data_IF_481204850256
#
_entry.id   IF_481204850256
#
_cell.length_a   1.000
_cell.length_b   1.000
_cell.length_c   1.000
_cell.angle_alpha   90.00
_cell.angle_beta   90.00
_cell.angle_gamma   90.00
#
_symmetry.space_group_name_H-M   'P 1'
#
loop_
_entity.id
_entity.type
_entity.pdbx_description
1 polymer ?
#
# COMPACT_ATOMS: atom_id res chain seq x y z
N UNK A 1 -52.40 25.02 -2.26
CA UNK A 1 -52.75 23.75 -3.04
C UNK A 1 -51.95 23.88 -4.28
N UNK A 2 -51.29 22.81 -4.73
CA UNK A 2 -49.95 22.46 -5.90
C UNK A 2 -50.14 23.53 -6.63
N UNK A 3 -48.51 24.11 -6.76
CA UNK A 3 -47.69 23.35 -7.24
C UNK A 3 -46.70 22.81 -8.60
N UNK A 4 -45.72 23.46 -9.00
CA UNK A 4 -44.87 23.03 -10.04
C UNK A 4 -43.43 23.25 -9.44
N UNK A 5 -42.69 21.76 -8.97
CA UNK A 5 -41.15 21.81 -8.86
C UNK A 5 -40.94 21.98 -10.44
N UNK A 6 -39.97 22.66 -10.65
CA UNK A 6 -38.94 22.02 -12.29
C UNK A 6 -37.65 22.37 -11.03
N UNK A 7 -37.52 21.23 -10.99
CA UNK A 7 -36.25 20.09 -10.24
C UNK A 7 -35.15 19.75 -11.60
N UNK A 8 -34.63 19.97 -11.72
CA UNK A 8 -32.86 19.46 -12.26
C UNK A 8 -31.55 20.21 -12.19
N UNK A 9 -31.06 20.09 -11.14
CA UNK A 9 -29.60 21.09 -11.13
C UNK A 9 -28.89 18.98 -11.95
N UNK A 10 -28.04 19.33 -13.11
CA UNK A 10 -27.57 18.60 -13.63
C UNK A 10 -26.17 18.12 -12.84
N UNK A 11 -25.92 17.06 -12.69
CA UNK A 11 -24.42 16.67 -11.76
C UNK A 11 -23.73 16.65 -13.15
N UNK A 12 -22.76 17.73 -13.25
CA UNK A 12 -21.72 18.31 -14.11
C UNK A 12 -20.30 17.04 -13.71
N UNK A 13 -20.46 15.75 -14.29
CA UNK A 13 -19.23 15.51 -14.35
C UNK A 13 -18.41 15.67 -15.51
N UNK A 14 -17.22 16.55 -15.30
CA UNK A 14 -16.59 17.16 -16.32
C UNK A 14 -15.86 15.53 -16.09
N UNK A 15 -16.22 14.84 -17.38
CA UNK A 15 -15.20 13.77 -17.63
C UNK A 15 -14.27 14.05 -18.49
N UNK A 16 -12.92 14.68 -17.92
CA UNK A 16 -12.21 15.07 -18.31
C UNK A 16 -11.54 13.82 -19.08
N UNK A 17 -11.80 14.12 -20.61
CA UNK A 17 -11.07 13.03 -21.13
C UNK A 17 -9.71 13.35 -21.33
N UNK A 18 -8.93 12.09 -20.41
CA UNK A 18 -7.50 11.67 -20.11
C UNK A 18 -7.23 10.98 -21.78
N UNK A 19 -6.50 11.83 -22.38
CA UNK A 19 -5.94 10.69 -23.74
C UNK A 19 -5.19 10.36 -23.52
N UNK A 20 -5.89 8.89 -24.03
CA UNK A 20 -5.53 7.97 -23.49
C UNK A 20 -3.82 7.52 -24.39
N UNK A 21 -2.74 7.81 -23.83
CA UNK A 21 -1.37 7.43 -24.39
C UNK A 21 -1.63 6.00 -24.90
N UNK A 22 -1.13 6.28 -26.60
CA UNK A 22 -0.87 4.91 -26.87
C UNK A 22 0.11 4.40 -26.63
N UNK A 23 0.38 3.07 -26.28
CA UNK A 23 1.77 2.90 -25.88
C UNK A 23 2.11 1.71 -26.57
N UNK A 24 1.98 1.44 -27.90
CA UNK A 24 1.81 -0.17 -28.49
C UNK A 24 3.00 -0.85 -27.92
N UNK A 25 4.20 -0.30 -27.92
CA UNK A 25 5.05 -1.03 -27.24
C UNK A 25 5.07 -1.99 -26.09
N UNK A 26 4.18 -1.13 -25.28
CA UNK A 26 3.97 -1.79 -23.91
C UNK A 26 3.06 -3.28 -23.95
N UNK A 27 2.42 -3.33 -25.05
CA UNK A 27 1.66 -4.56 -25.27
C UNK A 27 2.57 -5.04 -26.00
N UNK A 28 3.16 -5.31 -26.85
CA UNK A 28 4.06 -5.95 -27.88
C UNK A 28 5.24 -6.23 -26.88
N UNK A 29 5.08 -6.00 -25.62
CA UNK A 29 6.39 -6.30 -24.50
C UNK A 29 5.63 -6.76 -23.94
N UNK A 30 4.37 -7.66 -23.71
CA UNK A 30 3.67 -8.00 -23.31
C UNK A 30 3.48 -7.82 -21.54
N UNK A 31 3.49 -6.63 -21.51
CA UNK A 31 3.21 -5.51 -20.18
C UNK A 31 1.87 -5.11 -20.23
N UNK A 32 1.39 -6.23 -19.96
CA UNK A 32 -0.56 -6.10 -19.36
C UNK A 32 -1.36 -6.86 -18.39
N UNK A 33 -1.94 -6.57 -18.24
CA UNK A 33 -2.87 -7.31 -17.24
C UNK A 33 -3.77 -8.71 -17.63
N UNK A 34 -3.21 -9.47 -17.87
CA UNK A 34 -3.93 -10.70 -18.73
C UNK A 34 -4.69 -11.23 -17.82
N UNK A 35 -5.87 -11.25 -18.17
CA UNK A 35 -7.20 -12.09 -17.70
C UNK A 35 -7.00 -13.49 -17.69
N UNK A 36 -6.14 -14.26 -18.09
CA UNK A 36 -6.02 -15.58 -18.17
C UNK A 36 -5.58 -16.01 -16.69
N UNK A 37 -5.02 -15.06 -16.10
CA UNK A 37 -4.40 -14.82 -14.78
C UNK A 37 -5.11 -14.92 -13.87
N UNK A 38 -6.20 -14.38 -14.27
CA UNK A 38 -7.37 -14.07 -12.82
C UNK A 38 -8.87 -14.31 -13.37
N UNK A 39 -8.42 -15.43 -14.27
CA UNK A 39 -10.12 -16.12 -14.74
C UNK A 39 -10.87 -16.67 -13.94
N UNK A 40 -12.06 -15.93 -13.72
CA UNK A 40 -12.81 -16.53 -12.52
C UNK A 40 -13.06 -15.58 -11.58
N UNK A 41 -12.16 -14.37 -11.32
CA UNK A 41 -12.07 -13.33 -10.04
C UNK A 41 -12.38 -12.23 -10.89
N UNK A 42 -12.78 -11.98 -12.67
CA UNK A 42 -12.79 -10.74 -12.81
C UNK A 42 -14.40 -9.62 -12.15
N UNK A 43 -15.15 -10.58 -11.85
CA UNK A 43 -16.71 -9.81 -11.21
C UNK A 43 -16.27 -9.27 -10.11
N UNK A 44 -15.07 -9.83 -9.01
CA UNK A 44 -14.96 -9.46 -7.72
C UNK A 44 -14.11 -7.95 -8.35
N UNK A 45 -12.90 -8.36 -9.41
CA UNK A 45 -11.66 -7.20 -9.37
C UNK A 45 -12.63 -5.93 -9.88
N UNK A 46 -13.76 -6.00 -11.04
CA UNK A 46 -14.26 -5.37 -11.86
C UNK A 46 -14.95 -4.24 -10.61
N UNK A 47 -16.05 -5.30 -9.21
CA UNK A 47 -16.92 -4.81 -8.04
C UNK A 47 -15.57 -3.60 -7.61
N UNK A 48 -14.60 -4.03 -7.11
CA UNK A 48 -13.72 -3.66 -6.42
C UNK A 48 -13.43 -2.08 -7.01
N UNK A 49 -13.38 -2.47 -8.20
CA UNK A 49 -12.80 -0.53 -8.66
C UNK A 49 -14.33 0.20 -9.00
N UNK A 50 -15.15 -0.58 -9.78
CA UNK A 50 -16.56 0.19 -9.29
C UNK A 50 -17.02 0.78 -8.20
N UNK A 51 -16.51 0.17 -7.10
CA UNK A 51 -17.25 0.55 -5.73
C UNK A 51 -16.18 1.61 -4.96
N UNK A 52 -14.84 2.13 -5.85
CA UNK A 52 -13.43 2.55 -5.09
C UNK A 52 -12.85 1.93 -3.98
N UNK A 53 -13.21 0.60 -4.27
CA UNK A 53 -12.40 -0.07 -2.88
C UNK A 53 -11.11 -0.46 -3.35
N UNK A 54 -10.94 -0.46 -4.74
CA UNK A 54 -9.49 -0.61 -5.00
C UNK A 54 -8.23 0.61 -5.20
N UNK A 55 -7.38 0.82 -4.83
CA UNK A 55 -6.21 1.87 -4.69
C UNK A 55 -5.93 1.95 -5.74
N UNK A 56 -6.22 2.89 -6.88
CA UNK A 56 -5.37 2.74 -8.09
C UNK A 56 -4.38 3.83 -8.89
N UNK A 57 -4.44 5.46 -7.80
CA UNK A 57 -4.07 6.25 -7.27
C UNK A 57 -2.52 6.31 -7.82
N UNK A 58 -2.25 5.48 -7.09
CA UNK A 58 -0.34 5.47 -7.50
C UNK A 58 0.03 4.51 -8.74
N UNK A 59 -1.04 4.47 -9.92
CA UNK A 59 -0.59 3.85 -10.80
C UNK A 59 -0.34 4.82 -12.01
N UNK A 60 0.67 5.22 -12.52
CA UNK A 60 1.02 6.22 -13.22
C UNK A 60 0.20 6.47 -14.93
N UNK A 61 0.10 7.29 -15.09
CA UNK A 61 -0.54 7.56 -16.14
C UNK A 61 -0.55 6.79 -17.60
N UNK A 62 1.02 6.50 -17.67
CA UNK A 62 1.86 6.37 -18.37
C UNK A 62 3.09 5.42 -18.33
N UNK A 63 3.41 4.42 -19.16
CA UNK A 63 4.74 3.46 -18.68
C UNK A 63 5.87 4.61 -18.60
N UNK A 64 5.76 5.40 -19.26
CA UNK A 64 6.91 6.58 -19.43
C UNK A 64 7.48 6.75 -17.99
N UNK A 65 6.20 7.32 -17.83
CA UNK A 65 5.81 8.59 -16.52
C UNK A 65 6.49 7.41 -15.25
N UNK A 66 5.71 6.16 -15.32
CA UNK A 66 6.31 5.03 -14.31
C UNK A 66 7.65 4.55 -14.43
N UNK A 67 8.46 5.10 -15.14
CA UNK A 67 10.06 4.31 -15.20
C UNK A 67 10.39 5.45 -14.32
N UNK A 68 9.82 6.57 -13.70
CA UNK A 68 10.25 7.69 -12.88
C UNK A 68 9.94 7.49 -11.31
N UNK A 69 10.44 7.69 -10.68
CA UNK A 69 9.57 7.77 -9.33
C UNK A 69 10.49 8.89 -8.67
N UNK A 70 9.74 9.60 -8.07
CA UNK A 70 10.03 11.09 -7.19
C UNK A 70 8.98 10.98 -6.13
N UNK A 71 9.31 12.26 -5.28
CA UNK A 71 8.45 11.92 -3.68
C UNK A 71 6.96 11.71 -4.05
N UNK A 72 5.96 12.15 -4.76
CA UNK A 72 4.87 12.21 -5.07
C UNK A 72 4.66 10.91 -5.61
N UNK A 73 5.12 9.92 -6.15
CA UNK A 73 4.75 8.65 -6.63
C UNK A 73 5.15 7.87 -5.13
N UNK A 74 6.26 7.89 -4.45
CA UNK A 74 6.35 7.38 -3.44
C UNK A 74 5.64 7.61 -2.31
N UNK A 75 4.96 8.84 -2.29
CA UNK A 75 3.93 9.18 -1.42
C UNK A 75 2.48 8.28 -1.53
N UNK A 76 2.16 8.44 -3.32
CA UNK A 76 0.98 7.40 -3.52
C UNK A 76 1.25 6.05 -3.21
N UNK A 77 2.28 5.49 -3.27
CA UNK A 77 2.74 3.60 -3.47
C UNK A 77 2.84 3.75 -1.66
N UNK A 78 3.09 4.47 -1.04
CA UNK A 78 2.59 4.12 0.39
C UNK A 78 1.55 4.23 1.11
N UNK A 79 0.80 5.45 0.40
CA UNK A 79 -0.55 5.10 0.63
C UNK A 79 -1.55 4.49 0.34
N UNK A 80 -1.47 3.63 -1.33
CA UNK A 80 -1.89 2.48 -1.80
C UNK A 80 -1.72 1.05 -0.88
N UNK A 81 -0.53 0.92 -0.04
CA UNK A 81 0.08 0.20 0.51
C UNK A 81 -0.94 0.13 1.80
N UNK A 82 -0.76 1.34 2.24
CA UNK A 82 -1.63 1.69 3.78
C UNK A 82 -3.20 1.36 3.46
N UNK A 83 -3.68 1.66 2.79
CA UNK A 83 -4.91 1.17 2.04
C UNK A 83 -5.23 -0.20 1.54
N UNK A 84 -4.14 -0.66 1.17
CA UNK A 84 -4.75 -2.27 1.17
C UNK A 84 -4.51 -3.28 2.13
N UNK A 85 -3.75 -2.60 2.92
CA UNK A 85 -3.33 -3.38 4.31
C UNK A 85 -4.60 -2.76 5.13
N UNK A 86 -5.25 -1.83 5.35
CA UNK A 86 -6.22 -1.83 5.88
C UNK A 86 -7.61 -3.02 5.88
N UNK A 87 -7.60 -3.52 4.57
CA UNK A 87 -8.79 -3.94 3.81
C UNK A 87 -8.43 -5.72 3.62
N UNK A 88 -6.51 -6.41 3.35
CA UNK A 88 -6.59 -7.35 3.58
C UNK A 88 -6.10 -8.12 4.92
N UNK A 89 -6.06 -7.15 5.86
CA UNK A 89 -5.94 -7.44 7.16
C UNK A 89 -6.84 -5.94 8.38
N UNK A 90 -7.71 -6.23 8.42
CA UNK A 90 -8.81 -5.47 9.47
C UNK A 90 -8.25 -5.08 10.55
N UNK A 91 -8.21 -6.51 11.07
CA UNK A 91 -7.62 -7.08 12.38
C UNK A 91 -5.94 -6.06 12.68
N UNK A 92 -5.85 -5.76 11.89
CA UNK A 92 -4.30 -5.37 11.86
C UNK A 92 -3.11 -6.27 11.88
N UNK A 93 -1.85 -6.30 12.63
CA UNK A 93 -0.78 -7.06 12.65
C UNK A 93 -1.47 -7.88 14.13
N UNK A 94 -1.05 -8.88 14.29
CA UNK A 94 -1.64 -10.00 15.46
C UNK A 94 -0.26 -9.67 16.42
N UNK A 95 -0.64 -9.77 17.94
CA UNK A 95 -0.20 -9.00 19.06
C UNK A 95 0.35 -10.20 19.52
N UNK A 96 1.39 -10.84 19.91
CA UNK A 96 2.04 -11.69 20.95
C UNK A 96 0.99 -11.31 22.33
N UNK A 97 0.65 -13.19 23.35
CA UNK A 97 -0.13 -12.49 24.55
C UNK A 97 1.17 -11.50 25.33
N UNK A 98 2.17 -11.85 25.34
CA UNK A 98 3.14 -10.86 26.13
C UNK A 98 2.86 -9.14 25.74
N UNK A 99 3.22 -8.88 24.39
CA UNK A 99 3.07 -7.56 24.44
C UNK A 99 1.36 -7.38 24.05
N UNK A 100 0.11 -7.86 24.48
CA UNK A 100 -1.07 -7.77 24.81
C UNK A 100 -1.39 -7.30 26.64
N UNK A 101 -0.38 -7.46 27.48
CA UNK A 101 -0.45 -7.62 28.61
C UNK A 101 0.69 -6.37 28.86
N UNK A 102 1.55 -6.29 28.32
CA UNK A 102 2.24 -5.26 28.27
C UNK A 102 1.54 -3.80 27.72
N UNK A 103 1.32 -3.68 27.01
CA UNK A 103 -0.09 -2.64 26.58
C UNK A 103 -0.93 -2.31 27.38
N UNK A 104 -1.81 -3.34 28.02
CA UNK A 104 -2.38 -3.18 29.06
C UNK A 104 -2.06 -3.05 30.41
N UNK A 105 -0.54 -3.26 30.84
CA UNK A 105 -0.18 -2.49 32.04
C UNK A 105 0.24 -1.04 31.05
N UNK A 106 0.30 -0.48 30.65
CA UNK A 106 0.70 0.66 29.95
C UNK A 106 -0.40 1.37 29.56
N UNK A 107 -1.79 1.18 29.41
CA UNK A 107 -3.07 1.56 28.94
C UNK A 107 -3.70 1.92 30.73
N UNK A 108 -3.24 1.13 31.93
CA UNK A 108 -3.76 0.92 33.45
C UNK A 108 -3.08 2.27 33.62
N UNK A 109 -1.54 2.20 33.56
CA UNK A 109 -0.84 3.32 34.24
C UNK A 109 -1.28 4.54 33.53
N UNK A 110 -1.63 4.74 32.37
CA UNK A 110 -1.82 5.95 31.47
C UNK A 110 -3.10 6.60 31.87
N UNK A 111 -4.40 5.37 32.60
CA UNK A 111 -5.77 5.76 33.05
C UNK A 111 -5.75 6.14 34.20
N UNK A 112 -4.64 5.56 34.89
CA UNK A 112 -4.58 6.23 36.64
C UNK A 112 -3.85 7.88 36.41
N UNK A 113 -3.19 8.20 35.28
CA UNK A 113 -2.86 9.32 35.70
C UNK A 113 -3.80 10.21 34.87
N UNK A 114 -4.53 9.44 34.08
CA UNK A 114 -5.64 10.75 33.32
C UNK A 114 -6.73 10.90 35.09
N UNK A 115 -6.97 9.78 35.53
CA UNK A 115 -8.28 10.00 36.71
C UNK A 115 -7.53 10.47 37.66
N UNK A 116 -6.05 11.04 37.79
CA UNK A 116 -5.54 12.16 39.26
C UNK A 116 -4.94 12.69 38.66
N UNK A 117 -5.47 13.39 37.33
CA UNK A 117 -4.72 14.92 36.44
C UNK A 117 -6.43 15.16 36.34
N UNK A 118 -5.93 16.87 36.63
CA UNK A 118 -7.01 17.91 35.96
C UNK A 118 -6.76 19.06 35.02
N UNK A 119 -7.28 19.49 33.94
CA UNK A 119 -7.27 20.69 33.50
C UNK A 119 -6.04 19.74 31.84
N UNK A 120 -5.64 20.99 32.37
CA UNK A 120 -4.50 20.70 30.45
C UNK A 120 -3.80 19.40 30.82
N UNK A 121 -3.26 18.84 31.93
CA UNK A 121 -2.82 17.52 32.46
C UNK A 121 -2.93 16.55 31.93
N UNK A 122 -4.65 16.46 32.17
CA UNK A 122 -5.90 15.69 31.56
C UNK A 122 -5.99 15.14 30.71
N UNK A 123 -5.67 16.67 29.82
CA UNK A 123 -5.94 16.58 28.58
C UNK A 123 -4.59 16.16 27.50
N UNK A 124 -3.27 16.44 28.33
CA UNK A 124 -2.20 15.75 27.56
C UNK A 124 -2.19 14.35 27.54
N UNK A 125 -2.51 13.68 29.01
CA UNK A 125 -2.38 12.28 28.69
C UNK A 125 -3.71 11.45 28.15
N UNK A 126 -4.53 11.75 27.63
CA UNK A 126 -5.84 11.40 27.46
C UNK A 126 -5.27 11.79 25.82
N UNK A 127 -4.26 12.80 25.16
CA UNK A 127 -3.86 12.86 23.76
C UNK A 127 -2.93 11.72 23.52
N UNK A 128 -2.25 11.69 24.84
CA UNK A 128 -0.61 10.32 24.56
C UNK A 128 -1.88 9.17 24.73
N UNK A 129 -2.65 8.82 25.82
CA UNK A 129 -3.20 7.33 25.24
C UNK A 129 -3.78 7.32 23.89
N UNK A 130 -4.61 8.05 22.98
CA UNK A 130 -5.29 8.38 21.71
C UNK A 130 -3.97 8.03 21.21
N UNK A 131 -2.61 8.70 21.09
CA UNK A 131 -2.05 8.47 19.92
C UNK A 131 -1.21 6.86 20.09
N UNK A 132 -1.31 5.98 21.64
CA UNK A 132 -0.55 5.78 21.94
C UNK A 132 -1.47 3.79 22.01
N UNK A 133 -2.45 4.11 21.58
CA UNK A 133 -3.41 2.76 21.83
C UNK A 133 -3.51 1.95 20.07
N UNK A 134 -3.11 2.72 18.76
CA UNK A 134 -2.44 2.02 17.33
C UNK A 134 -1.59 1.99 17.26
N UNK A 135 -0.15 1.66 17.94
CA UNK A 135 1.03 1.59 17.55
C UNK A 135 1.75 0.22 17.09
N UNK A 136 1.19 0.43 15.93
CA UNK A 136 1.22 -0.83 14.44
C UNK A 136 2.30 0.00 13.79
N UNK A 137 3.44 -0.02 14.09
CA UNK A 137 4.58 1.05 12.60
C UNK A 137 4.47 0.66 11.24
N UNK A 138 4.71 1.48 10.23
CA UNK A 138 4.47 1.24 9.04
C UNK A 138 5.83 0.31 8.62
N UNK A 139 7.04 0.19 9.50
CA UNK A 139 7.79 -1.09 9.30
C UNK A 139 6.79 -2.78 9.66
N UNK A 140 6.37 -2.69 11.23
CA UNK A 140 5.75 -3.38 11.37
C UNK A 140 3.92 -4.07 10.20
N UNK A 141 3.84 -3.44 9.80
CA UNK A 141 2.59 -3.20 8.95
C UNK A 141 3.54 -3.78 7.60
N UNK A 142 4.67 -3.63 7.06
CA UNK A 142 5.56 -4.00 6.05
C UNK A 142 5.59 -5.27 6.02
N UNK A 143 6.52 -5.57 7.01
CA UNK A 143 6.73 -6.78 7.47
C UNK A 143 5.78 -8.01 7.65
N UNK A 144 4.61 -7.83 8.59
CA UNK A 144 3.79 -8.28 8.41
C UNK A 144 2.82 -9.17 7.16
N UNK A 145 3.04 -8.16 6.00
CA UNK A 145 2.64 -8.18 4.84
C UNK A 145 3.67 -9.05 4.05
N UNK A 146 4.87 -8.36 3.80
CA UNK A 146 5.91 -9.12 3.04
C UNK A 146 5.87 -10.57 4.01
N UNK A 147 6.26 -10.99 5.21
CA UNK A 147 5.48 -12.16 5.49
C UNK A 147 4.34 -12.88 5.60
N UNK A 148 3.51 -12.70 5.09
CA UNK A 148 2.84 -13.26 4.86
C UNK A 148 2.29 -13.24 3.09
N UNK A 149 2.80 -12.62 2.27
CA UNK A 149 3.00 -12.88 0.83
C UNK A 149 4.25 -13.32 0.19
N UNK A 150 4.79 -14.44 1.48
CA UNK A 150 6.27 -14.63 1.40
C UNK A 150 7.00 -15.52 -0.21
N UNK A 151 5.75 -16.66 -0.05
CA UNK A 151 5.88 -17.38 -1.07
C UNK A 151 5.44 -16.81 -2.51
N UNK A 152 4.62 -15.86 -2.66
CA UNK A 152 4.43 -14.65 -3.58
C UNK A 152 5.63 -13.80 -4.22
N UNK A 153 6.03 -13.28 -2.91
CA UNK A 153 7.15 -12.35 -3.15
C UNK A 153 8.56 -12.14 -3.10
N UNK A 154 9.20 -13.43 -2.46
CA UNK A 154 10.66 -13.62 -2.37
C UNK A 154 11.51 -13.89 -3.51
N UNK A 155 10.72 -14.60 -4.44
CA UNK A 155 11.72 -14.20 -5.73
C UNK A 155 11.80 -13.04 -6.76
N UNK A 156 10.69 -12.62 -6.55
CA UNK A 156 10.71 -10.90 -6.90
C UNK A 156 11.31 -10.15 -6.45
N UNK A 157 11.59 -10.23 -5.15
CA UNK A 157 12.67 -9.01 -3.71
C UNK A 157 13.94 -9.85 -4.54
N UNK A 158 14.75 -10.86 -4.53
CA UNK A 158 15.78 -11.69 -4.65
C UNK A 158 16.13 -10.88 -5.86
N UNK A 159 15.53 -11.30 -7.26
CA UNK A 159 15.79 -11.01 -8.18
C UNK A 159 16.24 -9.45 -8.64
N UNK A 160 15.53 -8.47 -8.12
CA UNK A 160 15.15 -7.39 -8.24
C UNK A 160 16.80 -6.92 -7.71
N UNK A 161 17.02 -7.23 -6.53
CA UNK A 161 18.36 -6.59 -5.69
C UNK A 161 19.06 -7.50 -6.53
N UNK A 162 19.48 -8.88 -7.08
CA UNK A 162 20.53 -9.23 -7.48
C UNK A 162 20.54 -8.41 -8.89
N UNK A 163 19.72 -8.16 -9.73
CA UNK A 163 20.01 -7.41 -10.86
C UNK A 163 20.70 -5.77 -10.47
N UNK A 164 20.59 -5.87 -9.35
CA UNK A 164 21.59 -3.78 -9.13
C UNK A 164 22.14 -4.60 -8.40
N UNK A 165 23.26 -5.49 -8.16
CA UNK A 165 24.09 -6.09 -7.36
C UNK A 165 24.33 -5.74 -5.74
N UNK A 166 22.80 -5.94 -5.11
CA UNK A 166 22.40 -5.55 -4.07
C UNK A 166 21.83 -6.68 -3.60
N UNK A 167 21.44 -7.08 -2.02
CA UNK A 167 20.95 -8.60 -1.37
C UNK A 167 20.05 -7.88 -0.88
N UNK A 168 18.60 -8.57 -1.15
CA UNK A 168 16.75 -8.50 -0.71
C UNK A 168 17.56 -8.82 0.77
N UNK A 169 17.07 -8.02 1.53
CA UNK A 169 16.93 -8.28 3.45
C UNK A 169 15.40 -7.66 3.59
N UNK A 170 14.21 -8.47 4.00
CA UNK A 170 13.05 -8.61 4.35
C UNK A 170 13.25 -7.14 5.65
N UNK A 171 14.17 -6.94 6.63
CA UNK A 171 14.00 -6.43 7.62
C UNK A 171 14.52 -4.96 7.37
N UNK A 172 15.14 -4.70 6.39
CA UNK A 172 16.27 -3.56 6.17
C UNK A 172 15.43 -2.63 4.97
N UNK A 173 14.47 -3.63 4.22
CA UNK A 173 13.75 -2.68 3.36
C UNK A 173 12.40 -2.44 3.99
N UNK A 174 11.74 -2.91 4.89
CA UNK A 174 10.93 -2.43 5.93
C UNK A 174 11.28 -0.95 6.87
N UNK A 175 12.81 -1.10 7.17
CA UNK A 175 12.99 0.09 8.06
C UNK A 175 13.42 1.06 6.75
N UNK A 176 14.41 0.98 5.75
CA UNK A 176 14.75 1.76 5.03
C UNK A 176 12.73 2.31 4.62
N UNK A 177 11.75 2.13 4.02
CA UNK A 177 10.82 2.22 3.70
C UNK A 177 10.15 3.61 4.63
N UNK A 178 10.27 3.06 5.89
CA UNK A 178 9.55 3.59 7.01
C UNK A 178 10.46 4.79 7.24
N UNK A 179 11.48 4.85 7.22
CA UNK A 179 12.81 6.19 7.15
C UNK A 179 12.48 6.79 6.75
N UNK A 180 12.10 6.72 4.79
CA UNK A 180 11.77 7.55 3.74
C UNK A 180 11.02 8.20 4.06
N UNK A 181 9.80 7.22 4.35
CA UNK A 181 8.07 7.72 4.57
C UNK A 181 8.40 9.14 5.61
N UNK A 182 9.29 8.77 6.70
CA UNK A 182 9.20 9.98 7.95
C UNK A 182 10.26 11.23 7.21
N UNK A 183 11.08 10.74 6.62
CA UNK A 183 11.73 11.74 5.98
C UNK A 183 10.96 13.06 4.91
N UNK A 184 9.92 12.16 4.05
CA UNK A 184 9.08 13.28 3.40
C UNK A 184 8.14 13.76 4.00
N UNK A 185 7.31 13.19 5.29
CA UNK A 185 6.35 13.27 6.08
C UNK A 185 7.29 14.86 6.58
N UNK A 186 8.23 15.05 7.16
CA UNK A 186 9.17 16.22 8.13
C UNK A 186 9.69 17.22 7.05
N UNK A 187 8.73 17.55 5.30
CA UNK A 187 8.93 18.06 4.14
C UNK A 187 10.85 18.03 3.97
N UNK A 188 11.60 16.93 4.27
CA UNK A 188 12.93 16.93 3.84
C UNK A 188 12.90 16.65 2.11
N UNK A 189 12.13 17.20 1.40
CA UNK A 189 11.67 16.80 0.01
C UNK A 189 12.65 17.12 -1.12
N UNK A 190 13.86 17.74 -0.26
CA UNK A 190 15.38 18.20 -0.97
C UNK A 190 16.31 17.21 -0.60
N UNK A 191 15.15 16.16 -0.06
CA UNK A 191 16.74 14.76 -0.07
C UNK A 191 16.64 13.83 -0.46
N UNK A 192 17.41 13.10 -1.38
CA UNK A 192 17.66 12.42 -2.06
C UNK A 192 17.07 11.01 -1.78
N UNK A 193 16.63 10.10 -2.37
CA UNK A 193 16.17 8.70 -1.87
C UNK A 193 17.54 8.23 -1.05
N UNK A 194 17.07 7.55 -0.06
CA UNK A 194 18.27 7.07 0.99
C UNK A 194 18.63 5.45 0.57
N UNK A 195 20.03 5.36 0.32
CA UNK A 195 20.58 3.68 0.07
C UNK A 195 19.62 3.15 -1.26
N UNK A 196 19.10 1.84 -1.04
CA UNK A 196 18.36 0.97 -1.90
C UNK A 196 16.87 1.36 -1.81
N UNK A 197 16.24 2.77 -1.15
CA UNK A 197 15.02 2.73 -0.84
C UNK A 197 14.16 3.09 -2.19
N UNK A 198 14.65 3.47 -3.23
CA UNK A 198 14.19 3.21 -5.28
C UNK A 198 13.90 1.89 -5.10
N UNK A 199 15.10 0.79 -4.91
CA UNK A 199 14.53 -0.71 -5.34
C UNK A 199 13.20 -0.96 -4.05
N UNK A 200 13.59 -0.52 -2.75
CA UNK A 200 12.31 -1.14 -1.88
C UNK A 200 10.83 -0.22 -2.68
N UNK A 201 10.72 0.78 -3.21
CA UNK A 201 9.69 1.61 -3.78
C UNK A 201 9.19 0.83 -5.11
N UNK A 202 10.21 0.09 -5.92
CA UNK A 202 9.86 -0.85 -7.14
C UNK A 202 9.45 -1.89 -6.80
N UNK A 203 10.00 -2.74 -5.61
CA UNK A 203 9.53 -3.51 -4.56
C UNK A 203 8.02 -3.49 -4.56
N UNK A 204 7.33 -2.40 -3.84
CA UNK A 204 6.27 -2.18 -3.42
C UNK A 204 5.26 -2.45 -4.17
N UNK A 205 5.47 -1.81 -5.83
CA UNK A 205 4.53 -2.22 -6.73
C UNK A 205 3.90 -3.36 -7.00
N UNK A 206 5.35 -4.37 -6.87
CA UNK A 206 4.80 -5.56 -6.93
C UNK A 206 3.81 -6.14 -5.55
N UNK A 207 4.00 -5.86 -4.46
CA UNK A 207 3.71 -6.38 -3.12
C UNK A 207 2.20 -5.76 -3.28
N UNK A 208 1.73 -4.52 -3.69
CA UNK A 208 0.04 -3.81 -3.82
C UNK A 208 -0.25 -5.03 -4.30
N UNK A 209 0.18 -4.72 -5.76
CA UNK A 209 -0.18 -5.74 -6.37
C UNK A 209 -0.88 -7.22 -6.23
N UNK A 210 0.02 -7.61 -5.47
CA UNK A 210 0.12 -8.80 -4.57
C UNK A 210 -0.94 -8.94 -3.85
N UNK A 211 -1.32 -8.05 -3.10
CA UNK A 211 -2.36 -7.46 -2.12
C UNK A 211 -3.41 -7.17 -2.72
N UNK A 212 -3.94 -7.12 -3.82
CA UNK A 212 -4.71 -6.33 -4.81
C UNK A 212 -4.96 -7.70 -5.34
N UNK A 213 -4.99 -8.32 -5.61
CA UNK A 213 -5.13 -9.83 -6.33
C UNK A 213 -5.56 -10.83 -5.18
N UNK A 214 -4.93 -11.03 -4.11
CA UNK A 214 -5.17 -12.31 -3.32
C UNK A 214 -6.44 -11.52 -2.67
N UNK A 215 -6.93 -10.28 -2.40
CA UNK A 215 -8.03 -9.80 -2.00
C UNK A 215 -9.44 -10.04 -2.59
N UNK A 216 -9.04 -10.10 -4.07
CA UNK A 216 -9.63 -10.68 -4.80
C UNK A 216 -10.29 -12.07 -5.07
N UNK A 217 -9.41 -12.97 -4.34
CA UNK A 217 -9.60 -14.31 -3.68
C UNK A 217 -8.64 -15.38 -5.27
N UNK A 218 -7.65 -14.19 -5.96
CA UNK A 218 -6.84 -14.92 -7.15
C UNK A 218 -5.57 -15.74 -6.47
N UNK A 219 -5.32 -17.44 -6.58
CA UNK A 219 -4.34 -18.05 -6.27
C UNK A 219 -2.99 -17.42 -6.28
N UNK A 220 -2.38 -17.81 -5.46
CA UNK A 220 -0.93 -17.60 -5.55
C UNK A 220 0.21 -17.91 -6.68
N UNK A 221 -0.08 -18.98 -7.21
CA UNK A 221 0.53 -19.13 -8.35
C UNK A 221 0.42 -18.41 -9.74
N UNK A 222 -0.92 -17.58 -9.95
CA UNK A 222 -1.18 -17.03 -10.57
C UNK A 222 -0.77 -16.06 -10.68
N UNK A 223 -1.29 -15.21 -8.47
CA UNK A 223 -0.83 -13.51 -8.57
C UNK A 223 1.08 -13.70 -9.43
N UNK A 224 1.48 -14.88 -8.81
CA UNK A 224 2.85 -14.84 -9.60
C UNK A 224 3.30 -14.86 -10.81
N UNK A 225 2.28 -15.26 -11.71
CA UNK A 225 2.57 -15.39 -12.93
C UNK A 225 1.85 -14.15 -13.79
N UNK A 226 1.24 -13.31 -12.52
CA UNK A 226 0.64 -11.85 -13.15
C UNK A 226 1.74 -10.91 -13.17
N UNK A 227 2.25 -11.06 -12.04
CA UNK A 227 3.40 -10.16 -11.32
C UNK A 227 4.85 -10.21 -12.98
N UNK A 228 4.63 -11.49 -13.02
CA UNK A 228 6.04 -11.67 -13.86
C UNK A 228 6.09 -11.00 -15.50
N UNK A 229 4.90 -11.34 -15.52
CA UNK A 229 4.21 -10.91 -16.88
C UNK A 229 4.28 -9.18 -17.00
N UNK A 230 3.56 -8.27 -16.09
CA UNK A 230 3.41 -7.10 -15.97
C UNK A 230 4.80 -6.25 -15.66
N UNK A 231 5.23 -6.76 -14.93
CA UNK A 231 6.43 -6.71 -14.50
C UNK A 231 7.83 -6.65 -15.39
N UNK A 232 7.65 -7.56 -16.48
CA UNK A 232 8.59 -8.60 -16.83
C UNK A 232 9.97 -9.15 -16.18
N UNK A 233 9.36 -9.57 -14.84
CA UNK A 233 10.10 -10.45 -14.02
C UNK A 233 10.55 -12.16 -14.78
N UNK A 234 11.90 -12.53 -14.89
CA UNK A 234 11.73 -13.74 -15.21
C UNK A 234 11.56 -14.51 -13.84
N UNK A 235 10.67 -15.81 -13.63
CA UNK A 235 10.97 -16.26 -12.37
C UNK A 235 10.93 -18.02 -12.65
N UNK A 236 10.93 -18.58 -11.39
CA UNK A 236 11.33 -20.16 -11.87
C UNK A 236 9.59 -20.30 -11.33
N UNK A 237 9.03 -20.78 -12.48
CA UNK A 237 7.84 -21.42 -11.92
C UNK A 237 7.65 -23.19 -12.04
#
# INVERSE_FOLDING_TARGET
>A
MYGKDTGRIGNYYNVIERSVLDEPETLKDNRYISQFFFSGHEGEILEEISNNRLYLRHISESFERGLTIDESSFILIMAAFEWEFRKLFPDGVPKSKDRLEVEHKANEAIDKLIENSNGKLKGIFKRIKKSAISIISLSQKLEYTFTTLKDVLDEFGDNLYKLNNETFILKDTCKRLAKQRNNFAHGNLDKEFIDNALLDVIFMRFVIYAMQLKRCGVDQTNIRKSIGQLFRQRISI
#
